data_IF_809975961014
#
_entry.id   IF_809975961014
#
_cell.length_a   1.000
_cell.length_b   1.000
_cell.length_c   1.000
_cell.angle_alpha   90.00
_cell.angle_beta   90.00
_cell.angle_gamma   90.00
#
_symmetry.space_group_name_H-M   'P 1'
#
loop_
_entity.id
_entity.type
_entity.pdbx_description
1 polymer ?
#
# COMPACT_ATOMS: atom_id res chain seq x y z
N UNK A 1 -6.47 3.11 -19.57
CA UNK A 1 -6.42 2.68 -18.19
C UNK A 1 -6.86 1.46 -17.74
N UNK A 2 -6.59 0.24 -17.58
CA UNK A 2 -6.97 -0.49 -17.00
C UNK A 2 -7.65 -0.16 -15.71
N UNK A 3 -8.70 -0.57 -14.93
CA UNK A 3 -9.45 -0.18 -14.08
C UNK A 3 -8.83 -1.01 -12.90
N UNK A 4 -8.34 -0.56 -11.35
CA UNK A 4 -7.44 -1.76 -11.22
C UNK A 4 -8.54 -2.27 -10.03
N UNK A 5 -9.31 -3.23 -10.29
CA UNK A 5 -10.42 -3.45 -9.24
C UNK A 5 -9.49 -4.59 -8.10
N UNK A 6 -9.03 -4.17 -7.13
CA UNK A 6 -9.25 -4.51 -6.32
C UNK A 6 -10.49 -5.55 -5.42
N UNK A 7 -10.05 -6.67 -5.67
CA UNK A 7 -11.18 -7.21 -5.20
C UNK A 7 -11.19 -7.85 -4.21
N UNK A 8 -11.67 -6.84 -3.30
CA UNK A 8 -11.41 -6.97 -1.73
C UNK A 8 -12.58 -7.94 -0.89
N UNK A 9 -13.26 -8.47 -1.69
CA UNK A 9 -14.19 -9.61 -1.75
C UNK A 9 -14.07 -10.37 -0.69
N UNK A 10 -12.12 -11.39 -0.49
CA UNK A 10 -11.42 -11.73 0.47
C UNK A 10 -10.93 -10.93 0.73
N UNK A 11 -10.38 -9.80 0.99
CA UNK A 11 -9.61 -9.18 1.84
C UNK A 11 -10.16 -8.90 3.78
N UNK A 12 -9.83 -9.49 4.38
CA UNK A 12 -10.03 -8.96 5.71
C UNK A 12 -9.71 -7.49 5.84
N UNK A 13 -10.51 -6.58 6.60
CA UNK A 13 -10.26 -5.39 6.78
C UNK A 13 -10.22 -5.32 8.09
N UNK A 14 -9.14 -5.13 8.77
CA UNK A 14 -9.19 -4.61 10.52
C UNK A 14 -8.95 -3.36 10.36
N UNK A 15 -9.92 -2.69 11.91
CA UNK A 15 -9.84 -1.22 12.06
C UNK A 15 -8.70 -1.35 13.45
N UNK A 16 -7.70 -0.53 13.14
CA UNK A 16 -7.10 0.00 14.47
C UNK A 16 -5.21 0.64 13.47
N UNK A 17 -4.63 0.64 14.76
CA UNK A 17 -3.11 1.52 14.13
C UNK A 17 -2.18 0.29 14.43
N UNK A 18 -1.51 0.10 13.14
CA UNK A 18 -0.72 -0.44 13.60
C UNK A 18 0.70 -0.90 14.23
N UNK A 19 0.61 -1.56 15.01
CA UNK A 19 2.45 -1.51 15.90
C UNK A 19 3.30 -2.18 15.40
N UNK A 20 4.01 -1.84 14.48
CA UNK A 20 5.32 -2.35 13.68
C UNK A 20 6.59 -2.75 14.87
N UNK A 21 6.73 -4.01 14.70
CA UNK A 21 8.21 -4.74 15.95
C UNK A 21 8.75 -4.39 14.86
N UNK A 22 9.86 -3.89 15.36
CA UNK A 22 11.61 -3.69 14.48
C UNK A 22 11.99 -4.57 15.32
N UNK A 23 12.90 -5.66 14.50
CA UNK A 23 13.31 -7.03 15.02
C UNK A 23 15.20 -5.91 14.73
N UNK A 24 15.33 -5.21 15.63
CA UNK A 24 16.94 -4.66 15.63
C UNK A 24 16.75 -3.45 14.87
N UNK A 25 16.92 -2.25 14.78
CA UNK A 25 17.61 -1.44 13.46
C UNK A 25 18.94 -1.99 12.93
N UNK A 26 18.85 -2.84 11.96
CA UNK A 26 19.99 -2.66 11.34
C UNK A 26 19.94 -1.83 10.34
N UNK A 27 20.85 -0.68 10.76
CA UNK A 27 21.06 0.57 9.41
C UNK A 27 21.12 -0.10 7.98
N UNK A 28 20.29 -0.89 7.54
CA UNK A 28 20.96 -1.55 6.36
C UNK A 28 20.00 -0.68 5.53
N UNK A 29 20.11 -0.12 4.69
CA UNK A 29 18.64 0.73 3.92
C UNK A 29 18.83 -0.80 2.75
N UNK A 30 17.32 -1.14 3.14
CA UNK A 30 17.06 -1.82 1.82
C UNK A 30 16.40 -1.47 0.64
N UNK A 31 17.62 -1.11 -0.13
CA UNK A 31 17.13 -0.55 -1.60
C UNK A 31 17.28 -1.68 -2.71
N UNK A 32 16.09 -2.70 -2.72
CA UNK A 32 15.85 -3.73 -3.89
C UNK A 32 15.87 -2.39 -4.94
N UNK A 33 17.24 -2.28 -5.80
CA UNK A 33 17.83 -2.15 -7.29
C UNK A 33 16.78 -2.59 -8.34
N UNK A 34 16.11 -4.14 -7.87
CA UNK A 34 15.19 -4.65 -8.54
C UNK A 34 13.51 -4.67 -8.12
N UNK A 35 13.57 -4.28 -7.45
CA UNK A 35 11.89 -4.47 -7.01
C UNK A 35 10.84 -2.95 -7.69
N UNK A 36 10.34 -3.60 -8.37
CA UNK A 36 9.26 -2.82 -9.07
C UNK A 36 7.93 -2.03 -7.87
N UNK A 37 8.46 -1.01 -7.58
CA UNK A 37 7.26 -0.20 -6.94
C UNK A 37 6.29 0.24 -8.02
N UNK A 38 5.20 -0.62 -7.98
CA UNK A 38 3.38 -0.65 -8.37
C UNK A 38 3.08 0.43 -7.50
N UNK A 39 2.13 1.39 -8.16
CA UNK A 39 1.37 2.58 -8.10
C UNK A 39 0.03 2.65 -8.82
N UNK A 40 -0.72 2.22 -7.98
CA UNK A 40 -2.06 2.45 -8.27
C UNK A 40 -3.04 3.46 -8.08
N UNK A 41 -3.00 4.35 -8.81
CA UNK A 41 -4.37 5.49 -8.70
C UNK A 41 -5.80 5.40 -9.17
N UNK A 42 -6.55 5.30 -8.18
CA UNK A 42 -8.15 4.82 -8.53
C UNK A 42 -8.91 6.04 -8.19
N UNK A 43 -10.21 6.13 -8.28
CA UNK A 43 -11.02 7.13 -8.29
C UNK A 43 -11.22 7.77 -6.50
N UNK A 44 -11.20 6.69 -5.75
CA UNK A 44 -11.09 7.13 -4.16
C UNK A 44 -9.96 6.80 -3.37
N UNK A 45 -9.27 6.14 -4.18
CA UNK A 45 -7.63 5.78 -3.29
C UNK A 45 -6.54 5.71 -4.31
N UNK A 46 -5.52 5.42 -3.63
CA UNK A 46 -3.93 5.06 -4.24
C UNK A 46 -3.21 4.17 -3.37
N UNK A 47 -3.45 2.20 -4.37
CA UNK A 47 -2.11 1.91 -3.83
C UNK A 47 -1.20 2.06 -4.01
N UNK A 48 0.44 2.33 -2.96
CA UNK A 48 1.36 1.95 -3.41
C UNK A 48 2.61 0.47 -2.66
N UNK A 49 2.09 -0.28 -4.17
CA UNK A 49 2.82 -1.93 -3.68
C UNK A 49 4.23 -2.20 -4.09
N UNK A 50 4.42 -2.88 -2.76
CA UNK A 50 5.94 -2.75 -2.42
C UNK A 50 6.62 -4.00 -2.77
N UNK A 51 5.54 -5.13 -3.07
CA UNK A 51 6.01 -6.41 -3.73
C UNK A 51 4.82 -6.77 -4.44
N UNK A 52 4.83 -8.54 -4.66
CA UNK A 52 4.24 -9.11 -6.10
C UNK A 52 3.18 -10.06 -5.20
N UNK A 53 3.40 -9.78 -4.14
CA UNK A 53 2.60 -10.81 -2.40
C UNK A 53 1.28 -10.42 -2.24
N UNK A 54 0.18 -11.33 -2.65
CA UNK A 54 -1.19 -11.21 -2.62
C UNK A 54 -1.56 -10.66 -1.43
N UNK A 55 -2.53 -9.42 -1.28
CA UNK A 55 -2.72 -8.57 -0.33
C UNK A 55 -3.63 -9.32 0.19
N UNK A 56 -3.50 -10.30 1.36
CA UNK A 56 -5.29 -11.08 2.47
C UNK A 56 -5.49 -10.22 3.59
N UNK A 57 -5.33 -9.40 3.89
CA UNK A 57 -5.65 -8.44 4.61
C UNK A 57 -5.20 -7.10 5.08
N UNK A 58 -6.06 -6.14 5.55
CA UNK A 58 -5.44 -4.47 5.53
C UNK A 58 -5.61 -3.79 6.86
N UNK A 59 -4.86 -3.27 7.55
CA UNK A 59 -5.22 -2.67 8.88
C UNK A 59 -4.97 -1.41 8.64
N UNK A 60 -6.39 -0.81 8.59
CA UNK A 60 -6.92 0.53 8.25
C UNK A 60 -7.11 1.21 9.61
N UNK A 61 -6.08 2.24 9.48
CA UNK A 61 -5.82 3.64 10.33
C UNK A 61 -6.50 4.79 9.43
N UNK A 62 -7.81 5.18 10.02
CA UNK A 62 -8.63 6.19 9.19
C UNK A 62 -8.04 6.22 7.63
N UNK A 63 -8.33 6.91 7.18
CA UNK A 63 -7.71 7.16 5.35
C UNK A 63 -6.50 6.77 4.73
N UNK A 64 -5.83 5.74 6.01
CA UNK A 64 -4.26 4.86 5.66
C UNK A 64 -4.81 3.32 5.97
N UNK A 65 -5.14 2.46 5.05
CA UNK A 65 -4.65 1.36 4.78
C UNK A 65 -2.97 0.36 5.04
N UNK A 66 -2.82 -0.53 5.80
CA UNK A 66 -1.31 -1.13 5.57
C UNK A 66 -1.76 -2.30 5.14
N UNK A 67 -1.38 -2.45 3.93
CA UNK A 67 -1.34 -4.06 3.14
C UNK A 67 -0.90 -5.32 3.50
N UNK A 68 -1.44 -6.41 3.82
CA UNK A 68 -0.56 -7.18 4.61
C UNK A 68 -0.99 -8.67 3.62
N UNK A 69 0.48 -9.26 3.64
CA UNK A 69 0.81 -10.78 2.96
C UNK A 69 0.12 -11.70 3.93
N UNK A 70 -0.43 -13.39 3.36
CA UNK A 70 -0.36 -14.48 4.30
C UNK A 70 0.73 -14.42 5.63
N UNK A 71 1.91 -13.56 5.52
CA UNK A 71 2.77 -13.92 6.52
C UNK A 71 2.61 -12.49 7.00
N UNK A 72 1.80 -11.68 7.15
CA UNK A 72 1.66 -10.47 8.05
C UNK A 72 2.67 -9.36 8.00
N UNK A 73 3.24 -9.31 6.92
CA UNK A 73 4.61 -8.62 6.23
C UNK A 73 3.52 -7.39 5.42
N UNK A 74 4.09 -6.36 5.86
CA UNK A 74 3.72 -5.56 4.94
C UNK A 74 3.97 -5.57 3.33
N UNK A 75 3.14 -5.41 2.43
CA UNK A 75 3.51 -5.34 1.31
C UNK A 75 2.71 -4.87 0.25
N UNK A 76 1.76 -3.48 0.89
CA UNK A 76 1.11 -2.31 0.43
C UNK A 76 1.19 -1.30 1.06
N UNK A 77 0.66 0.20 0.68
CA UNK A 77 -0.07 1.42 1.41
C UNK A 77 -1.26 1.79 0.78
N UNK A 78 -2.45 1.52 1.27
CA UNK A 78 -3.90 1.94 0.55
C UNK A 78 -3.75 3.23 1.51
N UNK A 79 -4.04 4.63 0.46
CA UNK A 79 -4.00 5.64 0.93
C UNK A 79 -5.74 6.51 0.06
N UNK A 80 -6.60 6.71 0.71
CA UNK A 80 -8.17 7.28 0.77
C UNK A 80 -8.48 8.26 0.89
N UNK A 81 -9.22 8.93 -0.05
CA UNK A 81 -9.84 10.48 0.35
C UNK A 81 -8.35 11.21 -0.38
N UNK A 82 -7.91 10.84 -1.27
CA UNK A 82 -7.16 11.94 -1.55
C UNK A 82 -7.59 13.19 -2.54
N UNK A 83 -7.63 13.95 -2.34
CA UNK A 83 -8.15 15.15 -3.90
C UNK A 83 -7.48 15.08 -5.41
N UNK A 84 -8.47 15.14 -6.17
CA UNK A 84 -7.57 15.23 -7.44
C UNK A 84 -6.47 15.83 -7.93
N UNK A 85 -6.62 17.17 -7.01
CA UNK A 85 -4.97 17.99 -6.99
C UNK A 85 -3.82 17.06 -6.53
N UNK A 86 -4.06 16.27 -5.54
CA UNK A 86 -2.98 15.38 -4.86
C UNK A 86 -2.56 14.17 -5.67
N UNK A 87 -3.43 14.09 -6.15
CA UNK A 87 -3.02 12.53 -7.10
C UNK A 87 -2.57 13.29 -8.59
N UNK A 88 -3.09 14.22 -8.36
CA UNK A 88 -1.89 15.06 -9.82
C UNK A 88 -0.44 15.02 -9.58
N UNK A 89 -0.27 15.31 -8.04
CA UNK A 89 1.09 15.96 -7.68
C UNK A 89 1.99 14.15 -7.24
N UNK A 90 0.47 13.55 -6.96
CA UNK A 90 2.01 12.48 -7.21
C UNK A 90 1.90 11.45 -8.75
N UNK A 91 1.28 11.48 -9.76
CA UNK A 91 0.96 11.36 -10.86
C UNK A 91 2.79 12.20 -11.86
N UNK A 92 2.43 13.68 -11.14
CA UNK A 92 3.94 14.56 -11.94
C UNK A 92 5.20 13.69 -11.45
N UNK A 93 4.79 13.11 -9.85
CA UNK A 93 6.14 12.71 -9.43
C UNK A 93 6.91 11.40 -9.73
N UNK A 94 5.58 10.81 -10.45
CA UNK A 94 6.03 9.30 -10.71
C UNK A 94 6.36 9.21 -11.90
N UNK A 95 6.49 10.29 -12.93
CA UNK A 95 7.12 10.38 -14.67
C UNK A 95 8.41 11.18 -14.48
#
# INVERSE_FOLDING_TARGET
MESFNLDMKNVTLIKGVPNFQVEEYNDQTYIDEKSELNVYIGIDNVLISFSKNDIVSIIQNDTVGFALDKNKMVCGIIVSGMLEHEKKILEDALK
#
